data_IF_200732008375
#
_entry.id   IF_200732008375
#
_cell.length_a   1.000
_cell.length_b   1.000
_cell.length_c   1.000
_cell.angle_alpha   90.00
_cell.angle_beta   90.00
_cell.angle_gamma   90.00
#
_symmetry.space_group_name_H-M   'P 1'
#
loop_
_entity.id
_entity.type
_entity.pdbx_description
1 polymer ?
#
# COMPACT_ATOMS: atom_id res chain seq x y z
N UNK A 1 7.50 2.34 5.39
CA UNK A 1 6.52 3.21 5.14
C UNK A 1 5.98 3.03 3.90
N UNK A 2 6.38 2.64 2.32
CA UNK A 2 6.05 2.29 1.77
C UNK A 2 5.36 0.91 1.53
N UNK A 3 6.21 0.21 1.96
CA UNK A 3 5.71 -1.33 1.82
C UNK A 3 3.98 -1.48 2.65
N UNK A 4 4.03 -0.55 3.86
CA UNK A 4 3.39 -0.83 4.64
C UNK A 4 1.80 -0.54 3.39
N UNK A 5 1.92 0.71 2.75
CA UNK A 5 0.76 0.86 1.59
C UNK A 5 0.90 -0.34 0.83
N UNK A 6 1.67 -1.53 0.27
CA UNK A 6 1.52 -2.01 -0.73
C UNK A 6 0.74 -3.45 0.04
N UNK A 7 0.99 -3.51 1.41
CA UNK A 7 0.49 -4.57 2.17
C UNK A 7 -0.64 -4.18 2.24
N UNK A 8 -1.13 -2.97 2.30
CA UNK A 8 -2.34 -2.69 2.54
C UNK A 8 -3.27 -2.99 1.27
N UNK A 9 -2.49 -2.65 -0.38
CA UNK A 9 -3.23 -3.65 -1.17
C UNK A 9 -2.76 -5.03 -1.13
N UNK A 10 -2.28 -5.35 -0.78
CA UNK A 10 -2.07 -7.12 -0.61
C UNK A 10 -3.20 -7.46 0.10
N UNK A 11 -4.09 -7.04 1.30
CA UNK A 11 -4.76 -7.20 2.20
C UNK A 11 -6.23 -7.43 1.29
N UNK A 12 -6.25 -6.41 0.79
CA UNK A 12 -7.36 -6.15 -0.26
C UNK A 12 -7.54 -6.57 -1.40
N UNK A 13 -6.80 -7.13 -2.00
CA UNK A 13 -6.98 -8.46 -3.14
C UNK A 13 -6.69 -9.64 -2.67
N UNK A 14 -6.65 -9.84 -1.02
CA UNK A 14 -7.03 -11.61 -0.35
C UNK A 14 -7.95 -11.51 -0.38
N UNK A 15 -8.81 -10.50 0.13
CA UNK A 15 -10.07 -10.21 0.26
C UNK A 15 -10.97 -10.15 -1.15
N UNK A 16 -10.41 -10.48 -2.30
CA UNK A 16 -10.86 -10.48 -3.71
C UNK A 16 -11.18 -9.05 -4.25
N UNK A 17 -10.30 -7.44 -3.86
CA UNK A 17 -10.61 -6.82 -4.42
C UNK A 17 -10.06 -7.07 -5.88
N UNK A 18 -9.95 -6.39 -6.83
CA UNK A 18 -9.75 -6.23 -7.94
C UNK A 18 -8.39 -5.31 -7.78
N UNK A 19 -7.52 -5.26 -8.43
CA UNK A 19 -6.55 -4.78 -8.55
C UNK A 19 -6.12 -3.80 -9.20
N UNK A 20 -6.81 -3.51 -10.43
CA UNK A 20 -7.08 -2.72 -11.86
C UNK A 20 -8.01 -1.83 -10.63
N UNK A 21 -8.82 -1.80 -10.28
CA UNK A 21 -9.65 -0.98 -9.34
C UNK A 21 -8.90 -0.19 -8.50
N UNK A 22 -8.33 -0.97 -7.50
CA UNK A 22 -6.99 -0.60 -6.57
C UNK A 22 -6.28 0.99 -7.46
N UNK A 23 -5.85 0.40 -8.34
CA UNK A 23 -4.45 1.13 -9.17
C UNK A 23 -5.50 2.10 -9.62
N UNK A 24 -7.03 2.20 -10.27
CA UNK A 24 -7.54 3.60 -10.27
C UNK A 24 -7.71 4.43 -10.05
N UNK A 25 -8.24 3.97 -8.25
CA UNK A 25 -8.85 4.46 -7.18
C UNK A 25 -7.22 5.37 -6.68
N UNK A 26 -6.79 4.78 -6.70
CA UNK A 26 -4.69 5.31 -5.93
C UNK A 26 -4.39 6.25 -7.09
N UNK A 27 -4.61 5.90 -8.22
CA UNK A 27 -4.30 7.09 -9.35
C UNK A 27 -4.96 8.30 -9.23
N UNK A 28 -6.91 7.91 -9.16
CA UNK A 28 -7.49 9.72 -8.94
C UNK A 28 -7.36 10.06 -7.30
N UNK A 29 -6.49 9.49 -6.52
CA UNK A 29 -6.31 10.05 -5.26
C UNK A 29 -5.20 10.42 -5.36
N UNK A 30 -4.51 10.60 -6.34
CA UNK A 30 -3.18 11.35 -6.44
C UNK A 30 -1.90 10.88 -6.73
N UNK A 31 -1.70 9.37 -6.40
CA UNK A 31 -0.40 8.75 -6.61
C UNK A 31 -0.20 9.12 -8.31
N UNK A 32 0.88 9.01 -8.42
CA UNK A 32 1.65 8.74 -9.68
C UNK A 32 1.54 7.39 -10.85
N UNK A 33 0.88 6.92 -9.97
CA UNK A 33 1.08 5.34 -10.44
C UNK A 33 0.15 4.53 -9.12
N UNK A 34 -0.63 3.45 -9.47
CA UNK A 34 -1.00 2.37 -8.48
C UNK A 34 -0.27 1.66 -7.59
N UNK A 35 -0.80 0.97 -6.85
CA UNK A 35 0.23 -0.10 -6.33
C UNK A 35 0.87 -0.97 -6.72
N UNK A 36 -0.16 -1.87 -7.49
CA UNK A 36 -0.42 -2.91 -8.17
C UNK A 36 0.75 -2.23 -9.78
N UNK A 37 0.70 -1.41 -10.27
CA UNK A 37 1.87 -1.12 -10.84
C UNK A 37 2.89 -0.42 -10.69
N UNK A 38 2.96 -0.43 -9.51
CA UNK A 38 4.00 0.45 -8.63
C UNK A 38 4.72 -1.35 -8.27
N UNK A 39 4.55 -2.19 -7.99
CA UNK A 39 5.27 -3.46 -8.02
C UNK A 39 5.98 -3.91 -9.02
N UNK A 40 4.94 -3.90 -10.02
CA UNK A 40 5.62 -3.90 -11.53
C UNK A 40 6.87 -3.29 -11.80
N UNK A 41 6.60 -2.30 -11.79
CA UNK A 41 8.23 -1.41 -11.82
C UNK A 41 9.22 -1.76 -10.80
N UNK A 42 9.21 -1.91 -9.72
CA UNK A 42 9.85 -2.55 -9.03
C UNK A 42 10.73 -3.41 -9.13
N UNK A 43 9.53 -4.87 -9.72
CA UNK A 43 10.32 -6.05 -9.76
C UNK A 43 9.34 -7.15 -8.39
N UNK A 44 8.63 -7.99 -8.58
CA UNK A 44 7.93 -8.55 -8.06
C UNK A 44 9.24 -9.44 -6.96
N UNK A 45 10.19 -9.71 -7.90
CA UNK A 45 11.41 -10.77 -7.16
C UNK A 45 11.98 -9.55 -5.70
N UNK A 46 11.68 -8.20 -6.21
CA UNK A 46 12.31 -7.33 -5.05
C UNK A 46 11.11 -6.98 -4.18
N UNK A 47 10.12 -6.96 -4.55
CA UNK A 47 8.68 -7.06 -3.56
C UNK A 47 8.24 -8.33 -3.04
N UNK A 48 9.05 -9.62 -3.26
CA UNK A 48 8.45 -11.00 -2.28
C UNK A 48 10.07 -11.04 -1.39
N UNK A 49 11.32 -10.58 -1.80
CA UNK A 49 12.64 -10.56 -1.22
C UNK A 49 12.51 -9.33 0.17
N UNK A 50 12.06 -7.93 -0.84
CA UNK A 50 11.47 -7.12 0.89
C UNK A 50 10.22 -7.06 2.00
N UNK A 51 9.41 -8.03 1.45
CA UNK A 51 8.54 -8.64 2.42
C UNK A 51 9.27 -9.40 3.62
N UNK A 52 9.99 -10.53 2.81
CA UNK A 52 10.90 -11.47 3.65
C UNK A 52 11.51 -11.01 4.56
N UNK A 53 12.29 -10.03 4.32
CA UNK A 53 13.22 -9.11 5.34
C UNK A 53 12.08 -8.48 6.47
N UNK A 54 11.09 -7.81 5.93
CA UNK A 54 10.05 -7.26 6.73
C UNK A 54 9.79 -7.98 7.84
N UNK A 55 9.06 -8.94 7.38
CA UNK A 55 8.83 -10.32 7.97
C UNK A 55 9.63 -10.44 9.56
N UNK A 56 10.61 -10.64 8.63
CA UNK A 56 11.62 -11.18 10.06
C UNK A 56 11.88 -10.11 10.85
N UNK A 57 12.17 -8.82 10.12
CA UNK A 57 13.00 -7.54 11.12
C UNK A 57 11.86 -7.03 11.96
N UNK A 58 10.21 -7.08 11.47
CA UNK A 58 9.39 -6.49 12.24
C UNK A 58 7.88 -7.26 12.05
N UNK A 59 8.14 -8.44 13.12
CA UNK A 59 7.20 -9.47 12.76
C UNK A 59 5.81 -8.78 13.99
N UNK A 60 6.36 -7.72 14.37
CA UNK A 60 4.47 -7.48 15.34
C UNK A 60 4.30 -6.23 14.43
N UNK A 61 4.29 -5.63 13.35
CA UNK A 61 3.89 -5.16 12.32
C UNK A 61 3.42 -5.78 10.80
N UNK A 62 4.35 -6.24 10.11
CA UNK A 62 4.33 -7.05 9.16
C UNK A 62 4.09 -8.70 9.55
N UNK A 63 2.81 -9.25 8.99
CA UNK A 63 2.16 -10.70 9.41
C UNK A 63 2.12 -11.25 7.89
N UNK A 64 2.09 -12.83 7.69
CA UNK A 64 1.97 -12.95 6.65
C UNK A 64 0.71 -13.14 6.00
N UNK A 65 -0.10 -13.33 4.99
CA UNK A 65 -1.54 -12.82 4.50
C UNK A 65 -1.99 -14.12 4.12
N UNK A 66 -2.76 -14.68 4.38
CA UNK A 66 -3.04 -16.32 4.27
C UNK A 66 -4.56 -16.02 2.87
N UNK A 67 -4.42 -16.73 1.64
CA UNK A 67 -3.53 -18.26 1.40
C UNK A 67 -2.37 -17.91 1.19
N UNK A 68 -1.98 -16.22 0.53
CA UNK A 68 -0.67 -16.16 0.12
C UNK A 68 -1.02 -14.97 0.00
N UNK A 69 0.22 -14.05 -0.57
CA UNK A 69 0.20 -12.37 -0.55
C UNK A 69 0.60 -12.44 -2.63
N UNK A 70 -0.61 -12.01 -2.96
CA UNK A 70 -0.63 -11.88 -4.68
C UNK A 70 0.80 -11.51 -5.14
N UNK A 71 1.16 -10.98 -5.06
CA UNK A 71 2.93 -10.62 -5.30
C UNK A 71 3.29 -11.78 -5.06
N UNK A 72 3.53 -12.62 -3.91
CA UNK A 72 4.21 -14.44 -4.20
C UNK A 72 3.40 -14.84 -4.87
N UNK A 73 2.70 -15.06 -5.67
CA UNK A 73 1.64 -16.18 -6.06
C UNK A 73 2.35 -15.67 -7.55
N UNK A 74 2.37 -14.25 -8.04
CA UNK A 74 3.10 -14.15 -8.90
C UNK A 74 4.31 -14.25 -9.44
N UNK A 75 5.17 -14.32 -8.36
CA UNK A 75 6.33 -14.39 -8.44
C UNK A 75 6.42 -15.76 -8.77
N UNK A 76 5.95 -16.52 -7.63
CA UNK A 76 6.21 -18.21 -8.16
C UNK A 76 5.62 -18.91 -9.31
N UNK A 77 4.60 -17.90 -9.97
CA UNK A 77 4.65 -18.33 -11.35
C UNK A 77 5.29 -17.26 -12.77
N UNK A 78 6.42 -17.28 -12.12
CA UNK A 78 7.73 -16.60 -12.87
C UNK A 78 7.53 -14.87 -13.74
N UNK A 79 6.27 -14.44 -12.65
CA UNK A 79 6.00 -13.15 -12.82
C UNK A 79 6.94 -12.07 -12.61
N UNK A 80 7.36 -11.41 -13.02
CA UNK A 80 8.60 -10.53 -12.76
C UNK A 80 8.57 -8.80 -12.40
N UNK A 81 6.94 -8.89 -12.98
CA UNK A 81 6.54 -7.60 -13.50
C UNK A 81 7.05 -7.04 -14.67
N UNK A 82 7.95 -5.83 -15.00
CA UNK A 82 7.78 -5.01 -16.52
C UNK A 82 9.72 -5.56 -16.78
N UNK A 83 10.46 -6.23 -16.11
CA UNK A 83 11.38 -6.90 -16.19
C UNK A 83 11.45 -8.23 -17.16
N UNK A 84 10.35 -8.98 -16.80
CA UNK A 84 10.05 -9.65 -18.36
C UNK A 84 9.01 -9.76 -18.54
N UNK A 85 8.11 -8.23 -19.12
CA UNK A 85 6.94 -8.19 -19.70
C UNK A 85 5.74 -8.78 -18.60
N UNK A 86 5.48 -9.47 -18.08
CA UNK A 86 4.67 -10.03 -16.93
C UNK A 86 4.97 -9.91 -15.26
N UNK A 87 3.41 -9.00 -14.98
CA UNK A 87 3.27 -8.88 -13.62
C UNK A 87 2.09 -9.04 -13.32
N UNK A 88 1.23 -7.93 -12.47
CA UNK A 88 -0.17 -7.79 -12.77
C UNK A 88 -0.98 -7.26 -14.16
N UNK A 89 0.12 -6.45 -14.38
CA UNK A 89 0.04 -6.54 -15.58
C UNK A 89 0.87 -7.12 -17.52
N UNK A 90 0.11 -7.29 -18.30
CA UNK A 90 1.24 -7.48 -19.12
C UNK A 90 1.82 -6.44 -20.10
N UNK A 91 3.28 -6.42 -20.30
CA UNK A 91 3.73 -5.07 -21.08
C UNK A 91 3.87 -5.78 -22.49
N UNK A 92 3.69 -4.85 -22.77
CA UNK A 92 4.18 -4.94 -24.54
C UNK A 92 4.88 -3.24 -24.92
N UNK A 93 5.21 -3.48 -26.27
CA UNK A 93 5.86 -2.35 -27.02
C UNK A 93 3.99 -2.18 -27.99
N UNK A 94 3.44 -0.89 -28.07
CA UNK A 94 2.25 -0.53 -29.05
C UNK A 94 3.28 -0.48 -30.60
N UNK A 95 2.52 -0.05 -31.44
CA UNK A 95 2.83 -0.01 -32.97
C UNK A 95 3.59 1.13 -32.89
N UNK A 96 3.72 2.52 -32.08
CA UNK A 96 4.53 3.12 -32.01
C UNK A 96 6.06 3.21 -31.33
N UNK A 97 6.47 1.65 -30.97
CA UNK A 97 7.38 1.18 -30.10
C UNK A 97 7.23 2.07 -28.01
N UNK A 98 6.68 2.70 -28.52
CA UNK A 98 5.96 3.07 -26.89
C UNK A 98 5.79 2.00 -25.83
N UNK A 99 5.82 1.69 -24.44
CA UNK A 99 5.69 0.63 -23.37
C UNK A 99 3.91 1.06 -23.30
N UNK A 100 3.38 -0.26 -23.12
CA UNK A 100 1.87 -0.41 -23.01
C UNK A 100 1.67 -1.32 -22.09
N UNK A 101 0.80 -0.86 -20.93
CA UNK A 101 0.40 -1.81 -19.84
C UNK A 101 -1.25 -2.41 -20.27
N UNK A 102 -1.30 -3.73 -20.65
CA UNK A 102 -3.10 -4.00 -20.18
C UNK A 102 -3.16 -5.16 -19.33
N UNK A 103 -4.22 -5.29 -18.54
CA UNK A 103 -4.69 -6.28 -18.00
C UNK A 103 -4.28 -7.41 -18.47
N UNK A 104 -3.94 -8.75 -18.08
CA UNK A 104 -3.76 -10.11 -17.50
C UNK A 104 -5.13 -10.61 -17.25
N UNK A 105 -6.11 -11.06 -18.20
CA UNK A 105 -6.90 -12.20 -17.44
C UNK A 105 -6.63 -13.36 -16.81
N UNK A 106 -5.21 -13.89 -16.89
CA UNK A 106 -5.00 -15.09 -16.71
C UNK A 106 -4.75 -14.95 -14.83
N UNK A 107 -3.98 -13.39 -14.64
CA UNK A 107 -3.94 -13.07 -13.22
C UNK A 107 -4.93 -13.08 -12.58
N UNK A 108 -6.27 -12.62 -13.50
CA UNK A 108 -7.35 -12.16 -12.52
C UNK A 108 -8.16 -13.80 -12.35
N UNK A 109 -8.15 -14.31 -13.16
CA UNK A 109 -8.40 -15.92 -13.25
C UNK A 109 -7.60 -16.39 -11.78
N UNK A 110 -6.67 -16.53 -11.65
CA UNK A 110 -5.41 -16.56 -10.76
C UNK A 110 -5.65 -16.57 -9.10
N UNK A 111 -6.40 -15.35 -8.94
CA UNK A 111 -6.78 -14.77 -8.19
C UNK A 111 -8.01 -14.98 -7.67
N UNK A 112 -8.96 -14.97 -8.35
CA UNK A 112 -9.94 -15.56 -8.42
C UNK A 112 -10.52 -16.67 -7.95
N UNK A 113 -9.32 -18.03 -8.25
CA UNK A 113 -9.11 -19.32 -7.89
C UNK A 113 -8.54 -18.92 -6.77
N UNK A 114 -7.68 -18.60 -5.82
CA UNK A 114 -6.89 -18.46 -4.90
C UNK A 114 -7.95 -17.50 -3.70
N UNK A 115 -8.46 -16.65 -3.75
CA UNK A 115 -8.96 -15.87 -3.04
C UNK A 115 -10.56 -15.14 -3.51
N UNK A 116 -11.12 -16.15 -4.15
CA UNK A 116 -12.71 -16.02 -4.28
C UNK A 116 -13.28 -15.09 -5.81
N UNK A 117 -14.29 -15.01 -6.15
CA UNK A 117 -14.56 -14.05 -6.97
C UNK A 117 -14.48 -12.53 -6.70
N UNK A 118 -14.18 -11.89 -7.49
CA UNK A 118 -13.73 -10.22 -6.85
C UNK A 118 -15.09 -9.93 -6.48
N UNK A 119 -14.57 -8.63 -5.34
CA UNK A 119 -15.97 -8.12 -4.51
C UNK A 119 -15.28 -6.87 -5.21
N UNK A 120 -16.46 -5.83 -4.83
CA UNK A 120 -16.55 -4.29 -5.33
C UNK A 120 -15.89 -3.85 -3.47
N UNK A 121 -15.10 -2.88 -3.51
CA UNK A 121 -15.00 -2.09 -2.40
C UNK A 121 -15.29 -0.71 -3.06
N UNK A 122 -15.76 -0.03 -1.71
CA UNK A 122 -15.58 1.43 -1.40
C UNK A 122 -14.48 2.08 -2.34
N UNK A 123 -14.21 3.30 -2.88
CA UNK A 123 -13.23 4.08 -2.88
C UNK A 123 -12.61 4.50 -1.74
N UNK A 124 -13.40 4.92 -1.12
CA UNK A 124 -13.11 5.29 0.38
C UNK A 124 -12.00 4.21 1.23
N UNK A 125 -13.05 2.95 0.76
CA UNK A 125 -12.26 2.01 1.89
C UNK A 125 -10.67 1.79 1.13
N UNK A 126 -10.80 1.39 -0.07
CA UNK A 126 -9.42 1.28 -0.53
C UNK A 126 -8.09 2.41 -0.27
N UNK A 127 -8.61 3.86 -0.10
CA UNK A 127 -7.59 4.80 0.18
C UNK A 127 -7.81 4.82 1.19
N UNK A 128 -8.62 4.57 2.36
CA UNK A 128 -8.69 3.92 3.92
C UNK A 128 -7.62 3.32 4.66
N UNK A 129 -7.65 2.19 3.55
CA UNK A 129 -6.38 1.11 3.64
C UNK A 129 -5.48 1.31 3.48
N UNK A 130 -5.18 1.33 2.38
CA UNK A 130 -3.62 1.66 1.90
C UNK A 130 -3.07 2.73 2.57
N UNK A 131 -3.96 4.37 2.88
CA UNK A 131 -3.31 5.24 2.99
C UNK A 131 -2.99 5.02 4.97
N UNK A 132 -4.26 4.76 5.57
CA UNK A 132 -4.13 4.06 6.59
C UNK A 132 -2.95 3.33 7.31
N UNK A 133 -2.79 2.27 6.58
CA UNK A 133 -1.44 1.29 6.63
C UNK A 133 -0.08 2.37 6.35
N UNK A 134 0.30 2.99 5.55
CA UNK A 134 0.94 4.05 5.29
C UNK A 134 1.25 5.31 6.34
N UNK A 135 0.22 5.72 6.95
CA UNK A 135 0.40 6.46 7.60
C UNK A 135 0.41 5.76 9.33
N UNK A 136 -0.23 4.58 9.91
CA UNK A 136 0.13 4.28 11.20
C UNK A 136 1.79 3.98 10.80
N UNK A 137 2.50 3.15 10.12
CA UNK A 137 3.70 2.68 10.10
C UNK A 137 4.45 4.29 9.84
N UNK A 138 4.23 5.57 9.46
CA UNK A 138 4.95 6.87 9.22
C UNK A 138 4.54 7.47 10.78
N UNK A 139 3.90 7.23 11.16
CA UNK A 139 3.57 7.35 13.07
C UNK A 139 4.67 6.89 13.57
N UNK A 140 5.00 5.55 13.03
CA UNK A 140 5.89 4.77 14.12
C UNK A 140 7.19 5.17 13.77
N UNK A 141 7.20 5.12 12.33
CA UNK A 141 8.74 5.58 12.50
C UNK A 141 9.03 7.04 13.21
N UNK A 142 8.23 7.83 13.56
CA UNK A 142 8.71 9.10 14.02
C UNK A 142 8.79 9.17 15.58
N UNK A 143 8.15 8.07 15.79
CA UNK A 143 8.35 7.71 17.47
C UNK A 143 8.98 7.22 18.21
N UNK A 144 9.73 6.32 16.86
CA UNK A 144 11.01 5.50 17.21
C UNK A 144 12.07 6.42 16.58
N UNK A 145 11.98 7.97 16.03
CA UNK A 145 13.15 8.41 15.09
C UNK A 145 13.69 7.98 13.95
N UNK A 146 13.55 7.30 13.56
CA UNK A 146 13.68 7.10 12.14
C UNK A 146 14.10 8.06 11.19
N UNK A 147 12.75 9.14 11.33
CA UNK A 147 12.52 10.27 11.01
C UNK A 147 12.60 11.43 11.86
N UNK A 148 13.45 12.65 11.77
CA UNK A 148 13.36 13.61 12.42
C UNK A 148 12.32 14.39 12.98
N UNK A 149 10.68 14.53 12.15
CA UNK A 149 10.11 15.37 12.17
C UNK A 149 8.85 14.90 10.90
N UNK A 150 7.56 15.64 11.16
CA UNK A 150 6.80 15.55 10.25
C UNK A 150 7.25 15.62 8.31
N UNK A 151 8.01 16.94 8.83
CA UNK A 151 8.24 17.75 7.66
C UNK A 151 9.66 16.96 6.92
N UNK A 152 10.60 16.02 7.67
CA UNK A 152 11.18 14.96 6.68
C UNK A 152 10.48 14.36 6.47
N UNK A 153 9.29 13.63 7.34
CA UNK A 153 8.48 12.54 6.41
C UNK A 153 7.77 12.71 5.45
N UNK A 154 7.24 13.81 5.48
CA UNK A 154 6.70 14.24 4.05
C UNK A 154 7.06 14.50 3.20
N UNK A 155 8.38 15.68 3.29
CA UNK A 155 9.36 15.39 2.09
C UNK A 155 10.29 14.75 1.92
N UNK A 156 10.06 13.63 2.52
CA UNK A 156 10.92 12.22 1.89
C UNK A 156 9.73 11.56 1.63
N UNK A 157 8.73 11.55 1.19
CA UNK A 157 7.58 10.89 0.76
C UNK A 157 7.51 11.65 -0.64
N UNK A 158 7.29 12.41 -0.57
CA UNK A 158 6.60 13.89 -2.03
C UNK A 158 7.81 13.79 -3.09
N UNK A 159 9.63 13.53 -2.45
CA UNK A 159 10.46 13.11 -3.25
C UNK A 159 10.97 12.10 -3.39
N UNK A 160 10.85 10.67 -2.79
CA UNK A 160 11.40 9.68 -2.85
C UNK A 160 10.17 8.45 -3.94
N UNK A 161 8.93 8.84 -3.49
CA UNK A 161 7.70 7.72 -3.88
C UNK A 161 6.81 9.06 -4.70
N UNK A 162 6.96 10.11 -4.83
CA UNK A 162 6.46 10.64 -5.60
C UNK A 162 4.63 11.11 -5.02
N UNK A 163 4.82 10.87 -3.50
CA UNK A 163 3.17 11.03 -2.81
C UNK A 163 3.29 12.49 -3.19
N UNK A 164 1.37 12.61 -3.96
CA UNK A 164 0.90 14.02 -3.92
C UNK A 164 1.06 15.01 -3.49
N UNK A 165 1.83 15.75 -3.74
CA UNK A 165 2.55 17.11 -3.19
C UNK A 165 1.50 18.17 -2.91
N UNK A 166 0.09 18.31 -3.53
CA UNK A 166 -0.93 19.06 -3.42
C UNK A 166 -1.19 18.43 -1.75
N UNK A 167 -0.93 17.46 -1.42
CA UNK A 167 -1.92 17.01 0.11
C UNK A 167 -0.93 17.27 0.81
N UNK A 168 0.57 17.66 1.08
CA UNK A 168 1.32 18.18 1.63
C UNK A 168 2.19 16.87 2.20
N UNK A 169 2.10 15.78 1.92
CA UNK A 169 2.54 14.51 2.77
C UNK A 169 1.26 13.56 3.30
N UNK A 170 1.99 12.89 4.29
CA UNK A 170 1.16 11.74 4.78
C UNK A 170 0.93 12.37 6.17
N UNK A 171 1.99 12.87 6.63
CA UNK A 171 1.92 13.13 8.09
C UNK A 171 0.71 14.62 8.00
N UNK A 172 0.59 15.31 7.02
CA UNK A 172 -0.54 16.66 6.70
C UNK A 172 -2.00 16.01 6.40
N UNK A 173 -1.89 14.69 5.57
CA UNK A 173 -2.73 14.35 4.88
C UNK A 173 -3.74 13.69 6.85
N UNK A 174 -2.96 13.33 7.32
CA UNK A 174 -3.32 12.47 8.68
C UNK A 174 -3.93 13.79 9.63
N UNK A 175 -3.34 15.20 9.66
CA UNK A 175 -3.74 16.21 10.37
C UNK A 175 -5.30 16.75 9.58
N UNK A 176 -4.71 16.74 8.86
CA UNK A 176 -6.16 16.94 7.68
C UNK A 176 -7.62 16.06 7.87
N UNK A 177 -7.05 14.90 8.23
CA UNK A 177 -8.55 14.11 8.70
C UNK A 177 -8.61 14.41 10.02
N UNK A 178 -7.77 14.72 10.94
CA UNK A 178 -7.66 14.75 12.38
C UNK A 178 -7.44 13.27 13.01
N UNK A 179 -6.03 13.49 13.55
CA UNK A 179 -5.85 12.16 14.27
C UNK A 179 -6.78 11.20 15.20
N UNK A 180 -7.88 11.95 15.72
CA UNK A 180 -9.22 11.11 16.14
C UNK A 180 -9.77 10.18 15.05
N UNK A 181 -10.31 10.53 14.46
CA UNK A 181 -10.64 10.11 12.92
C UNK A 181 -9.54 8.61 12.26
N UNK A 182 -7.98 9.68 12.00
CA UNK A 182 -7.23 8.33 11.76
C UNK A 182 -7.18 7.43 12.96
N UNK A 183 -7.05 7.46 14.14
CA UNK A 183 -7.44 5.97 15.13
C UNK A 183 -8.51 5.78 15.02
N UNK A 184 -9.71 6.38 14.64
CA UNK A 184 -10.59 5.28 14.13
C UNK A 184 -10.70 4.44 12.93
N UNK A 185 -10.44 5.41 12.07
CA UNK A 185 -10.14 4.46 11.14
C UNK A 185 -8.53 2.98 10.85
N UNK A 186 -7.78 3.37 12.03
CA UNK A 186 -6.82 2.59 12.18
C UNK A 186 -7.64 0.91 13.02
N UNK A 187 -8.66 1.44 14.13
CA UNK A 187 -9.28 0.56 14.69
C UNK A 187 -10.10 -0.16 13.89
N UNK A 188 -10.85 0.64 13.16
CA UNK A 188 -11.65 -0.20 12.17
C UNK A 188 -10.92 -1.26 11.40
N UNK A 189 -9.38 -1.04 11.05
CA UNK A 189 -9.15 -2.57 10.22
C UNK A 189 -7.67 -3.37 11.28
N UNK A 190 -7.74 -2.81 12.44
CA UNK A 190 -7.04 -3.59 13.63
C UNK A 190 -6.97 -5.09 13.66
N UNK A 191 -8.30 -5.43 13.52
CA UNK A 191 -8.11 -6.94 13.36
C UNK A 191 -7.57 -7.58 11.69
N UNK A 192 -7.81 -6.75 10.81
CA UNK A 192 -7.02 -7.39 9.93
C UNK A 192 -5.95 -7.21 9.52
N UNK A 193 -4.80 -6.65 10.23
CA UNK A 193 -3.28 -6.33 10.45
C UNK A 193 -3.10 -5.24 11.83
N UNK A 194 -2.16 -5.84 12.27
CA UNK A 194 -1.60 -4.93 13.57
C UNK A 194 -0.98 -3.75 13.13
N UNK A 195 -1.09 -3.99 11.73
CA UNK A 195 -0.25 -2.66 10.60
C UNK A 195 -0.72 -1.19 10.78
N UNK A 196 -2.45 -2.04 11.05
CA UNK A 196 -3.28 -0.35 11.44
C UNK A 196 -3.73 0.08 12.48
N UNK A 197 -3.03 -0.89 13.62
CA UNK A 197 -3.30 -0.47 14.87
C UNK A 197 -2.63 0.97 15.46
N UNK A 198 -3.42 2.08 15.72
CA UNK A 198 -2.83 3.18 16.08
C UNK A 198 -1.83 2.87 17.70
N UNK A 199 -0.31 4.08 17.39
CA UNK A 199 -0.09 3.81 18.77
C UNK A 199 -0.72 4.54 20.09
N UNK A 200 0.08 3.81 21.04
CA UNK A 200 -0.84 4.40 22.55
C UNK A 200 -0.96 5.81 22.22
N UNK A 201 0.83 6.51 21.81
CA UNK A 201 1.17 7.74 21.68
C UNK A 201 0.27 8.72 21.22
N UNK A 202 0.06 8.15 19.81
CA UNK A 202 -1.18 8.70 18.93
C UNK A 202 -2.07 9.02 19.46
N UNK A 203 -2.69 7.83 20.16
CA UNK A 203 -4.06 8.06 21.00
C UNK A 203 -4.17 8.87 21.94
N UNK A 204 -3.17 9.32 22.79
CA UNK A 204 -3.03 10.40 23.72
C UNK A 204 -2.68 11.54 22.90
N UNK A 205 -2.43 11.71 21.53
CA UNK A 205 -2.18 12.67 20.92
C UNK A 205 -3.50 13.34 20.58
N UNK A 206 -4.11 12.48 19.84
CA UNK A 206 -5.52 12.34 19.04
C UNK A 206 -6.61 13.07 20.60
N UNK A 207 -6.66 12.13 22.04
CA UNK A 207 -7.12 12.87 22.68
C UNK A 207 -7.30 13.86 22.97
N UNK A 208 -6.25 14.45 22.94
CA UNK A 208 -5.71 16.38 23.47
C UNK A 208 -6.19 16.81 22.51
N UNK A 209 -6.43 16.65 21.35
CA UNK A 209 -6.88 17.36 19.78
C UNK A 209 -5.38 18.02 19.70
N UNK A 210 -4.84 17.09 19.57
CA UNK A 210 -3.35 17.57 19.05
C UNK A 210 -2.97 16.87 17.51
N UNK A 211 -1.60 17.69 16.92
CA UNK A 211 -1.69 17.23 15.51
C UNK A 211 -0.42 17.04 15.42
N UNK A 212 0.66 15.85 14.22
CA UNK A 212 1.41 15.44 13.72
C UNK A 212 2.86 16.66 14.05
N UNK A 213 2.46 17.93 13.35
CA UNK A 213 3.01 19.03 13.36
C UNK A 213 2.84 19.66 14.67
#
# INVERSE_FOLDING_TARGET
VLFAALLGMEMLIAEGADFEQIDQVMEKWGLPMGPAYLSDVIGLDTIVHCYSVLLKGLPERFIEIEPSRSSQVLFDGERLGQKNGLGYYRYSKNEQGRPSKTADTSVIETFENLFGKAKAFEEQEIVSRIMGAMGMEMVRCLEEGVVASPTEADMALIYGIGFPSFRGGICRWMDELGLSEACAMGDKYSSISPLYAPTEALRVKAAKGGTLY
#
